data_IF_154763944024
#
_entry.id   IF_154763944024
#
_cell.length_a   1.000
_cell.length_b   1.000
_cell.length_c   1.000
_cell.angle_alpha   90.00
_cell.angle_beta   90.00
_cell.angle_gamma   90.00
#
_symmetry.space_group_name_H-M   'P 1'
#
loop_
_entity.id
_entity.type
_entity.pdbx_description
1 polymer ?
#
# COMPACT_ATOMS: atom_id res chain seq x y z
N UNK A 1 -12.28 -45.92 18.36
CA UNK A 1 -10.96 -45.87 18.77
C UNK A 1 -9.78 -45.65 16.99
N UNK A 2 -10.99 -46.47 16.24
CA UNK A 2 -10.37 -46.98 14.86
C UNK A 2 -10.79 -45.59 14.11
N UNK A 3 -12.18 -44.95 14.40
CA UNK A 3 -12.33 -44.13 13.27
C UNK A 3 -11.63 -42.65 13.71
N UNK A 4 -11.22 -42.49 14.80
CA UNK A 4 -10.72 -41.41 14.93
C UNK A 4 -9.33 -41.25 14.50
N UNK A 5 -8.57 -42.70 14.63
CA UNK A 5 -7.08 -42.69 14.17
C UNK A 5 -7.23 -42.22 12.52
N UNK A 6 -8.51 -42.82 11.79
CA UNK A 6 -8.32 -42.67 10.45
C UNK A 6 -8.54 -41.03 10.05
N UNK A 7 -9.39 -40.77 10.58
CA UNK A 7 -9.52 -39.48 10.77
C UNK A 7 -8.53 -38.37 11.26
N UNK A 8 -7.22 -38.92 11.74
CA UNK A 8 -6.00 -38.04 12.01
C UNK A 8 -5.26 -38.80 11.30
N UNK A 9 -5.30 -39.24 10.01
CA UNK A 9 -4.47 -39.55 9.20
C UNK A 9 -5.05 -39.18 7.88
N UNK A 10 -6.48 -38.68 7.64
CA UNK A 10 -6.51 -37.85 6.42
C UNK A 10 -6.47 -36.97 6.83
N UNK A 11 -7.06 -36.50 7.98
CA UNK A 11 -6.05 -34.90 7.86
C UNK A 11 -4.91 -34.78 7.91
N UNK A 12 -4.11 -35.31 8.46
CA UNK A 12 -2.32 -35.35 8.37
C UNK A 12 -2.12 -35.65 6.74
N UNK A 13 -2.77 -36.30 6.21
CA UNK A 13 -2.09 -36.23 5.11
C UNK A 13 -2.99 -35.44 4.08
N UNK A 14 -4.03 -34.95 4.22
CA UNK A 14 -4.21 -33.27 3.52
C UNK A 14 -3.19 -32.61 3.46
N UNK A 15 -3.30 -32.17 4.90
CA UNK A 15 -2.31 -31.12 5.52
C UNK A 15 -0.79 -31.28 4.52
N UNK A 16 -0.17 -32.45 4.28
CA UNK A 16 0.56 -32.67 3.74
C UNK A 16 0.99 -32.89 2.49
N UNK A 17 -0.40 -33.00 1.71
CA UNK A 17 -0.80 -32.20 -0.24
C UNK A 17 -0.87 -30.84 0.01
N UNK A 18 -1.83 -30.23 1.04
CA UNK A 18 -2.00 -29.07 0.93
C UNK A 18 0.12 -27.75 1.08
N UNK A 19 0.79 -28.56 2.31
CA UNK A 19 1.77 -28.00 2.14
C UNK A 19 2.79 -27.93 1.03
N UNK A 20 3.16 -29.35 0.46
CA UNK A 20 3.78 -29.60 -0.70
C UNK A 20 3.20 -28.79 -2.04
N UNK A 21 1.94 -28.50 -2.01
CA UNK A 21 1.34 -27.68 -3.06
C UNK A 21 2.01 -26.09 -2.93
N UNK A 22 1.84 -25.90 -1.62
CA UNK A 22 2.10 -24.82 -1.26
C UNK A 22 3.76 -24.19 -1.33
N UNK A 23 4.13 -25.32 -1.14
CA UNK A 23 5.61 -25.33 -1.44
C UNK A 23 6.36 -25.15 -3.26
N UNK A 24 5.82 -25.80 -3.97
CA UNK A 24 6.01 -26.22 -5.39
C UNK A 24 5.38 -24.51 -5.84
N UNK A 25 4.26 -24.03 -4.94
CA UNK A 25 4.01 -22.81 -5.84
C UNK A 25 4.73 -21.28 -5.09
N UNK A 26 5.40 -21.09 -4.33
CA UNK A 26 6.46 -20.71 -3.65
C UNK A 26 7.55 -20.63 -4.53
N UNK A 27 8.36 -21.64 -4.96
CA UNK A 27 9.16 -22.09 -5.47
C UNK A 27 9.05 -21.60 -6.94
N UNK A 28 7.82 -21.44 -7.69
CA UNK A 28 7.50 -20.62 -8.92
C UNK A 28 7.23 -19.09 -8.45
N UNK A 29 6.79 -18.80 -8.01
CA UNK A 29 6.82 -17.02 -7.05
C UNK A 29 8.65 -16.74 -7.45
N UNK A 30 9.27 -17.29 -6.71
CA UNK A 30 10.62 -16.41 -6.39
C UNK A 30 11.63 -17.04 -7.74
N UNK A 31 11.28 -17.85 -8.47
CA UNK A 31 11.73 -18.13 -9.72
C UNK A 31 11.30 -16.91 -10.84
N UNK A 32 10.07 -16.76 -10.77
CA UNK A 32 9.38 -15.54 -11.61
C UNK A 32 10.20 -14.44 -11.47
N UNK A 33 10.29 -13.84 -9.97
CA UNK A 33 10.65 -12.29 -9.20
C UNK A 33 12.69 -12.17 -10.49
N UNK A 34 12.99 -13.38 -10.08
CA UNK A 34 14.80 -13.38 -10.14
C UNK A 34 14.58 -13.26 -12.12
N UNK A 35 13.39 -13.84 -12.70
CA UNK A 35 13.79 -13.79 -13.67
C UNK A 35 13.39 -12.35 -14.39
N UNK A 36 12.25 -11.72 -13.66
CA UNK A 36 11.70 -10.19 -13.85
C UNK A 36 13.01 -9.41 -13.48
N UNK A 37 13.06 -9.02 -12.83
CA UNK A 37 14.46 -8.64 -11.96
C UNK A 37 15.82 -8.63 -13.30
N UNK A 38 16.09 -9.53 -14.06
CA UNK A 38 16.65 -9.99 -15.14
C UNK A 38 16.18 -9.05 -16.23
N UNK A 39 14.96 -9.09 -16.43
CA UNK A 39 14.37 -8.32 -17.53
C UNK A 39 14.34 -6.70 -16.84
N UNK A 40 14.05 -6.96 -16.09
CA UNK A 40 14.48 -4.75 -15.61
C UNK A 40 15.70 -4.37 -15.81
N UNK A 41 16.65 -5.30 -15.55
CA UNK A 41 18.27 -4.93 -16.11
C UNK A 41 18.41 -4.82 -17.25
N UNK A 42 17.95 -5.42 -18.11
CA UNK A 42 18.52 -5.32 -19.51
C UNK A 42 17.09 -4.66 -20.17
N UNK A 43 16.18 -4.04 -19.31
CA UNK A 43 15.04 -2.80 -19.88
C UNK A 43 16.17 -1.35 -19.52
N UNK A 44 16.44 -1.28 -18.76
CA UNK A 44 17.45 -0.24 -18.11
C UNK A 44 18.56 0.23 -18.35
N UNK A 45 19.50 -0.74 -19.21
CA UNK A 45 20.50 -0.72 -19.52
C UNK A 45 20.13 -0.63 -21.17
N UNK A 46 19.04 -0.91 -21.49
CA UNK A 46 18.38 -1.08 -22.97
C UNK A 46 18.35 0.86 -23.41
N UNK A 47 17.92 1.66 -22.13
CA UNK A 47 17.69 3.08 -21.91
C UNK A 47 16.34 2.80 -22.97
N UNK A 48 15.61 1.79 -22.29
CA UNK A 48 14.10 2.19 -22.77
C UNK A 48 13.22 3.27 -22.37
N UNK A 49 13.49 3.62 -21.23
CA UNK A 49 12.67 4.28 -20.33
C UNK A 49 13.44 6.13 -20.49
N UNK A 50 13.34 6.35 -21.54
CA UNK A 50 13.73 7.98 -21.91
C UNK A 50 12.50 8.59 -21.54
N UNK A 51 12.74 10.14 -21.49
CA UNK A 51 11.69 11.01 -21.63
C UNK A 51 10.70 11.13 -22.58
N UNK A 52 11.13 10.72 -23.56
CA UNK A 52 10.31 11.13 -25.23
C UNK A 52 9.31 9.42 -24.96
N UNK A 53 9.23 8.19 -24.69
CA UNK A 53 8.36 7.68 -24.24
C UNK A 53 7.40 7.69 -23.21
N UNK A 54 7.94 8.42 -22.35
CA UNK A 54 6.17 9.08 -21.16
C UNK A 54 5.86 10.32 -21.80
N UNK A 55 5.75 10.77 -22.69
CA UNK A 55 5.61 12.01 -23.31
C UNK A 55 4.29 11.25 -24.30
N UNK A 56 4.30 10.21 -24.50
CA UNK A 56 3.22 9.66 -24.95
C UNK A 56 1.89 9.69 -24.00
N UNK A 57 2.13 9.46 -22.58
CA UNK A 57 1.02 9.41 -21.81
C UNK A 57 0.30 10.30 -21.44
N UNK A 58 -0.80 10.94 -22.08
CA UNK A 58 -1.66 11.74 -21.85
C UNK A 58 -1.90 12.17 -20.44
N UNK A 59 -2.37 13.43 -19.66
CA UNK A 59 -3.08 14.13 -18.77
C UNK A 59 -4.33 13.00 -18.42
N UNK A 60 -4.92 12.75 -20.19
CA UNK A 60 -6.62 12.27 -19.77
C UNK A 60 -6.44 10.67 -19.48
N UNK A 61 -5.33 9.92 -19.98
CA UNK A 61 -5.03 8.97 -19.77
C UNK A 61 -4.73 8.52 -17.89
N UNK A 62 -3.62 9.35 -17.39
CA UNK A 62 -3.71 9.45 -16.14
C UNK A 62 -4.58 9.43 -15.22
N UNK A 63 -5.51 10.80 -15.39
CA UNK A 63 -6.85 10.69 -14.17
C UNK A 63 -7.55 9.72 -14.45
N UNK A 64 -7.73 8.96 -16.07
CA UNK A 64 -8.52 7.83 -15.55
C UNK A 64 -8.09 6.42 -15.21
N UNK A 65 -6.46 6.91 -14.99
CA UNK A 65 -5.84 5.57 -14.11
C UNK A 65 -5.71 5.83 -12.43
N UNK A 66 -5.93 6.90 -12.44
CA UNK A 66 -6.07 7.33 -10.84
C UNK A 66 -7.86 7.07 -10.66
N UNK A 67 -8.45 6.96 -11.39
CA UNK A 67 -9.91 6.57 -11.27
C UNK A 67 -10.13 5.20 -10.78
N UNK A 68 -9.58 4.45 -11.80
CA UNK A 68 -9.38 2.86 -11.88
C UNK A 68 -8.96 2.64 -10.34
N UNK A 69 -7.74 3.11 -9.94
CA UNK A 69 -6.84 2.50 -8.68
C UNK A 69 -7.83 2.98 -7.71
N UNK A 70 -8.50 3.64 -7.73
CA UNK A 70 -9.32 4.69 -6.65
C UNK A 70 -10.86 3.70 -6.19
N UNK A 71 -11.41 3.22 -7.65
CA UNK A 71 -12.24 2.06 -7.61
C UNK A 71 -11.44 0.69 -6.92
N UNK A 72 -10.60 0.40 -7.57
CA UNK A 72 -10.16 -0.29 -6.80
C UNK A 72 -10.52 -0.54 -5.03
N UNK A 73 -9.51 0.44 -4.72
CA UNK A 73 -9.25 0.65 -3.17
C UNK A 73 -10.89 1.00 -2.50
N UNK A 74 -11.52 1.17 -2.51
CA UNK A 74 -13.48 0.67 -2.16
C UNK A 74 -13.29 -0.06 -2.35
N UNK A 75 -13.63 -0.54 -3.20
CA UNK A 75 -13.54 -1.98 -3.29
C UNK A 75 -13.02 -3.08 -2.24
N UNK A 76 -11.16 -2.89 -2.47
CA UNK A 76 -10.77 -3.23 -1.53
C UNK A 76 -11.39 -3.16 0.13
N UNK A 77 -11.73 -1.82 0.06
CA UNK A 77 -12.72 -1.76 1.69
C UNK A 77 -13.60 -2.07 1.70
N UNK A 78 -14.60 -2.57 1.05
CA UNK A 78 -16.20 -3.11 0.95
C UNK A 78 -15.43 -4.48 1.46
N UNK A 79 -14.95 -5.33 0.80
CA UNK A 79 -14.14 -6.52 1.07
C UNK A 79 -13.68 -6.51 2.36
N UNK A 80 -12.95 -5.98 2.77
CA UNK A 80 -12.14 -5.54 3.98
C UNK A 80 -13.38 -4.98 4.98
N UNK A 81 -14.82 -5.00 5.57
CA UNK A 81 -15.50 -4.84 5.55
C UNK A 81 -16.33 -5.75 5.79
N UNK A 82 -16.84 -6.73 4.75
CA UNK A 82 -17.50 -8.07 4.19
C UNK A 82 -16.30 -8.93 5.52
N UNK A 83 -15.42 -8.83 5.15
CA UNK A 83 -14.39 -10.13 6.08
C UNK A 83 -14.37 -9.77 7.22
N UNK A 84 -14.73 -8.42 7.90
CA UNK A 84 -15.61 -8.59 9.34
C UNK A 84 -16.24 -9.61 9.77
N UNK A 85 -17.21 -9.39 9.10
CA UNK A 85 -18.26 -10.46 9.48
C UNK A 85 -17.69 -12.09 9.37
N UNK A 86 -16.80 -12.22 9.09
CA UNK A 86 -16.16 -13.92 9.09
C UNK A 86 -15.57 -14.33 10.11
N UNK A 87 -15.72 -15.12 10.83
CA UNK A 87 -14.97 -15.81 11.97
C UNK A 87 -13.50 -16.28 11.00
N UNK A 88 -12.10 -16.11 11.97
CA UNK A 88 -11.85 -16.30 11.84
C UNK A 88 -10.66 -17.39 12.27
N UNK A 89 -10.29 -18.31 11.23
CA UNK A 89 -10.34 -19.34 11.75
C UNK A 89 -10.94 -20.15 11.10
N UNK A 90 -11.79 -20.66 10.01
CA UNK A 90 -12.94 -21.24 9.28
C UNK A 90 -13.30 -20.89 8.12
N UNK A 91 -12.20 -21.60 7.36
CA UNK A 91 -12.75 -20.98 5.66
C UNK A 91 -14.10 -21.52 5.17
N UNK A 92 -14.94 -21.95 5.91
CA UNK A 92 -16.53 -22.30 5.92
C UNK A 92 -17.82 -21.31 6.60
N UNK A 93 -18.41 -20.19 6.16
CA UNK A 93 -19.58 -20.15 6.59
C UNK A 93 -20.27 -20.25 7.75
N UNK A 94 -19.86 -22.13 7.94
CA UNK A 94 -21.00 -23.54 8.76
C UNK A 94 -20.17 -23.50 10.29
N UNK A 95 -18.71 -23.24 10.40
CA UNK A 95 -18.02 -23.71 11.32
C UNK A 95 -18.03 -22.76 12.87
N UNK A 96 -19.13 -22.15 13.15
CA UNK A 96 -19.38 -21.44 14.52
C UNK A 96 -20.64 -21.41 14.54
N UNK A 97 -21.52 -21.76 15.64
CA UNK A 97 -22.15 -21.66 16.03
C UNK A 97 -23.14 -20.50 16.47
N UNK A 98 -22.43 -19.76 16.97
CA UNK A 98 -23.14 -18.17 17.55
C UNK A 98 -23.05 -17.41 16.74
N UNK A 99 -24.38 -17.06 15.76
CA UNK A 99 -24.97 -16.34 14.80
C UNK A 99 -24.70 -14.49 15.82
N UNK A 100 -24.91 -14.31 17.25
CA UNK A 100 -24.77 -13.11 17.90
C UNK A 100 -23.46 -12.58 17.44
N UNK A 101 -22.31 -14.01 17.43
CA UNK A 101 -21.01 -13.53 17.99
C UNK A 101 -20.56 -12.48 16.56
N UNK A 102 -20.64 -13.37 15.36
CA UNK A 102 -20.76 -12.65 14.09
C UNK A 102 -21.20 -11.61 13.87
N UNK A 103 -22.44 -11.47 14.00
CA UNK A 103 -23.33 -9.98 13.70
C UNK A 103 -22.24 -8.87 14.59
N UNK A 104 -21.93 -8.89 15.55
CA UNK A 104 -21.14 -8.36 16.69
C UNK A 104 -20.21 -7.97 16.24
N UNK A 105 -19.15 -9.24 15.95
CA UNK A 105 -17.75 -8.55 15.43
C UNK A 105 -17.97 -7.69 14.17
N UNK A 106 -18.55 -8.20 13.00
CA UNK A 106 -19.17 -7.37 11.83
C UNK A 106 -19.66 -5.55 12.07
N UNK A 107 -20.71 -5.93 12.30
CA UNK A 107 -20.94 -4.72 13.21
C UNK A 107 -20.37 -3.60 13.76
N UNK A 108 -19.23 -3.95 14.73
CA UNK A 108 -18.10 -3.52 15.40
C UNK A 108 -17.33 -3.42 14.84
N UNK A 109 -16.85 -3.76 13.89
CA UNK A 109 -15.52 -3.32 13.00
C UNK A 109 -15.92 -2.24 11.55
N UNK A 110 -17.22 -2.37 11.10
CA UNK A 110 -17.86 -1.43 10.56
C UNK A 110 -18.13 -0.30 11.38
N UNK A 111 -18.29 -0.53 12.30
CA UNK A 111 -18.77 1.07 13.32
C UNK A 111 -17.35 1.74 13.42
N UNK A 112 -16.33 1.02 13.57
CA UNK A 112 -15.04 1.33 13.83
C UNK A 112 -14.42 1.98 12.52
N UNK A 113 -14.70 1.26 11.36
CA UNK A 113 -14.52 1.71 10.16
C UNK A 113 -14.79 2.69 9.84
N UNK A 114 -16.23 3.10 9.96
CA UNK A 114 -17.06 4.39 9.19
C UNK A 114 -16.89 5.27 10.24
N UNK A 115 -16.37 5.33 11.29
CA UNK A 115 -16.60 6.22 12.35
C UNK A 115 -14.69 6.76 12.19
N UNK A 116 -13.86 6.14 11.63
CA UNK A 116 -12.73 6.48 11.73
C UNK A 116 -12.31 7.36 10.54
N UNK A 117 -13.18 6.53 8.78
CA UNK A 117 -13.25 7.44 7.99
C UNK A 117 -13.66 8.49 7.85
N UNK A 118 -15.17 9.48 8.93
CA UNK A 118 -15.49 10.18 8.96
C UNK A 118 -14.56 11.45 9.84
N UNK A 119 -13.79 10.92 10.66
CA UNK A 119 -13.46 11.82 12.03
C UNK A 119 -12.06 11.65 11.28
N UNK A 120 -11.50 10.86 10.27
CA UNK A 120 -9.96 11.04 9.43
C UNK A 120 -10.57 12.77 8.62
N UNK A 121 -11.44 12.48 7.95
CA UNK A 121 -11.52 13.50 6.70
C UNK A 121 -12.08 14.39 7.40
N UNK A 122 -13.18 14.70 8.14
CA UNK A 122 -13.13 15.94 9.14
C UNK A 122 -12.26 16.12 9.60
N UNK A 123 -10.94 15.86 10.31
CA UNK A 123 -9.54 16.24 10.67
C UNK A 123 -8.52 16.86 9.30
N UNK A 124 -8.43 16.36 8.87
CA UNK A 124 -7.74 16.53 7.25
C UNK A 124 -8.55 17.58 6.83
N UNK A 125 -9.77 17.86 6.75
CA UNK A 125 -10.89 19.23 6.50
C UNK A 125 -10.50 20.46 7.04
N UNK A 126 -9.83 20.19 8.04
CA UNK A 126 -9.09 21.44 9.01
C UNK A 126 -8.45 22.54 8.23
N UNK A 127 -7.69 21.77 6.78
CA UNK A 127 -6.88 22.87 6.49
C UNK A 127 -7.25 23.26 5.41
N UNK A 128 -8.76 23.21 4.66
CA UNK A 128 -9.25 23.86 3.46
C UNK A 128 -10.32 24.77 4.43
N UNK A 129 -10.82 25.94 3.12
CA UNK A 129 -11.14 27.08 4.09
C UNK A 129 -12.78 26.83 4.35
N UNK A 130 -12.95 25.40 4.32
CA UNK A 130 -14.60 25.18 4.73
C UNK A 130 -14.49 24.38 6.09
N UNK A 131 -12.99 24.35 6.53
CA UNK A 131 -12.76 23.56 7.49
C UNK A 131 -12.59 24.12 9.02
N UNK A 132 -12.95 23.42 10.04
CA UNK A 132 -12.82 23.79 11.53
C UNK A 132 -12.38 25.19 11.98
N UNK A 133 -13.41 26.40 11.94
CA UNK A 133 -12.98 27.27 12.47
C UNK A 133 -12.28 27.84 13.91
N UNK A 134 -12.29 26.67 14.43
CA UNK A 134 -11.76 26.61 16.06
C UNK A 134 -10.40 26.19 16.01
N UNK A 135 -9.68 27.37 17.12
CA UNK A 135 -8.14 26.71 17.44
C UNK A 135 -7.25 27.50 16.82
N UNK A 136 -6.31 27.47 17.16
CA UNK A 136 -4.80 28.32 16.58
C UNK A 136 -4.44 28.37 15.33
N UNK A 137 -3.48 28.84 14.10
CA UNK A 137 -3.32 28.10 13.21
C UNK A 137 -2.02 26.91 13.58
N UNK A 138 -1.26 26.53 14.59
CA UNK A 138 -0.46 25.71 14.68
C UNK A 138 -1.31 23.98 14.87
N UNK A 139 -2.51 24.42 15.61
CA UNK A 139 -3.11 22.93 15.69
C UNK A 139 -4.05 22.49 14.69
N UNK A 140 -4.58 23.33 13.76
CA UNK A 140 -5.26 23.33 12.34
C UNK A 140 -4.04 22.87 11.53
N UNK A 141 -3.19 23.34 10.98
CA UNK A 141 -1.57 22.90 10.86
C UNK A 141 -1.56 21.14 11.18
N UNK A 142 -1.31 20.94 12.06
CA UNK A 142 -1.12 19.66 13.06
C UNK A 142 -2.21 18.81 12.39
N UNK A 143 -3.42 19.22 12.96
CA UNK A 143 -4.53 18.11 12.33
C UNK A 143 -4.57 17.83 11.16
N UNK A 144 -4.21 19.05 10.12
CA UNK A 144 -4.51 19.01 8.59
C UNK A 144 -3.55 18.22 8.24
N UNK A 145 -2.36 17.72 8.52
CA UNK A 145 -1.23 16.73 7.77
C UNK A 145 -0.93 15.88 8.44
N UNK A 146 -0.97 15.46 10.02
CA UNK A 146 -1.10 14.05 11.14
C UNK A 146 -2.79 13.90 10.98
N UNK A 147 -3.44 14.45 10.39
CA UNK A 147 -4.92 13.32 11.06
C UNK A 147 -4.83 12.01 10.36
N UNK A 148 -4.89 11.58 9.75
CA UNK A 148 -4.93 10.15 9.52
C UNK A 148 -4.33 9.41 10.23
N UNK A 149 -2.98 9.96 11.03
CA UNK A 149 -2.41 8.74 11.44
C UNK A 149 -2.98 8.99 13.26
N UNK A 150 -3.76 10.05 13.79
CA UNK A 150 -4.11 10.41 14.60
C UNK A 150 -5.23 9.86 14.85
N UNK A 151 -6.06 10.17 14.11
CA UNK A 151 -7.53 8.97 13.66
C UNK A 151 -7.34 7.39 14.06
N UNK A 152 -6.00 6.88 13.30
CA UNK A 152 -5.69 5.91 13.11
C UNK A 152 -5.46 5.44 14.71
N UNK A 153 -4.83 6.41 15.61
CA UNK A 153 -3.99 5.40 16.71
C UNK A 153 -4.95 6.06 17.97
N UNK A 154 -6.36 6.90 17.71
CA UNK A 154 -7.08 7.12 18.55
C UNK A 154 -8.34 5.65 18.27
N UNK A 155 -8.65 5.35 17.25
CA UNK A 155 -9.82 4.51 17.08
C UNK A 155 -8.94 3.06 17.39
N UNK A 156 -7.72 2.58 17.10
CA UNK A 156 -6.74 1.61 17.69
C UNK A 156 -6.50 0.94 18.98
N UNK A 157 -6.61 2.42 19.90
CA UNK A 157 -6.46 2.46 21.25
C UNK A 157 -8.72 1.91 21.52
N UNK A 158 -9.40 2.38 21.07
CA UNK A 158 -10.54 2.41 21.26
C UNK A 158 -10.79 1.01 21.07
N UNK A 159 -10.34 0.41 20.20
CA UNK A 159 -10.49 -0.95 19.68
C UNK A 159 -10.22 -1.46 20.65
N UNK A 160 -9.54 -1.66 21.32
CA UNK A 160 -8.41 -2.69 22.87
C UNK A 160 -9.08 -2.02 24.03
N UNK A 161 -9.81 -1.10 24.40
CA UNK A 161 -10.75 -0.50 25.11
C UNK A 161 -11.96 -1.28 26.37
N UNK A 162 -12.39 -2.33 25.14
CA UNK A 162 -13.74 -3.48 25.74
C UNK A 162 -12.52 -4.28 26.58
N UNK A 163 -11.51 -5.10 26.15
CA UNK A 163 -10.42 -6.00 26.48
C UNK A 163 -10.05 -5.61 28.18
N UNK A 164 -9.37 -4.50 28.31
CA UNK A 164 -8.94 -3.62 29.34
C UNK A 164 -9.94 -3.30 30.24
N UNK A 165 -11.22 -2.84 29.83
CA UNK A 165 -12.34 -2.99 31.10
C UNK A 165 -13.16 -4.18 31.22
N UNK A 166 -12.70 -5.09 31.52
CA UNK A 166 -13.24 -6.92 31.72
C UNK A 166 -14.44 -6.63 31.34
N UNK A 167 -15.13 -5.83 30.50
CA UNK A 167 -16.87 -5.78 30.65
C UNK A 167 -17.22 -7.17 30.80
N UNK A 168 -18.05 -7.28 31.70
CA UNK A 168 -19.46 -8.35 31.53
C UNK A 168 -20.06 -8.60 30.37
N UNK A 169 -19.39 -9.77 29.68
CA UNK A 169 -20.68 -9.86 28.61
C UNK A 169 -20.00 -9.28 27.32
N UNK A 170 -18.84 -8.69 27.62
CA UNK A 170 -18.20 -8.95 26.25
C UNK A 170 -17.40 -9.82 25.82
N UNK A 171 -17.02 -10.94 24.77
CA UNK A 171 -16.61 -11.58 24.01
C UNK A 171 -14.82 -11.23 23.84
N UNK A 172 -14.33 -12.50 24.40
CA UNK A 172 -12.83 -12.11 24.25
C UNK A 172 -11.94 -12.07 22.75
N UNK A 173 -12.92 -12.59 22.22
CA UNK A 173 -12.59 -12.93 20.54
C UNK A 173 -12.94 -11.81 19.63
N UNK A 174 -13.34 -10.56 20.43
CA UNK A 174 -13.95 -9.84 19.72
C UNK A 174 -13.05 -8.40 19.88
N UNK A 175 -12.51 -7.76 19.08
CA UNK A 175 -12.50 -7.67 17.15
C UNK A 175 -11.63 -8.68 17.34
N UNK A 176 -12.46 -9.61 15.73
CA UNK A 176 -11.55 -10.11 15.25
C UNK A 176 -9.69 -9.67 14.90
N UNK A 177 -8.75 -10.29 15.35
CA UNK A 177 -7.30 -9.77 15.29
C UNK A 177 -7.15 -10.67 13.64
N UNK A 178 -6.32 -9.99 12.82
CA UNK A 178 -5.41 -11.21 11.96
C UNK A 178 -4.24 -11.80 12.62
N UNK A 179 -4.16 -13.49 12.88
CA UNK A 179 -3.87 -14.12 13.34
C UNK A 179 -2.24 -14.18 13.04
N UNK A 180 -1.27 -13.36 14.10
CA UNK A 180 0.18 -13.26 13.66
C UNK A 180 0.86 -14.49 13.84
N UNK A 181 0.40 -16.02 13.41
CA UNK A 181 0.81 -17.23 14.01
C UNK A 181 1.52 -17.86 12.50
N UNK A 182 1.84 -19.02 12.67
CA UNK A 182 2.77 -19.96 11.60
C UNK A 182 2.03 -20.17 10.51
N UNK A 183 0.51 -19.69 10.87
CA UNK A 183 0.01 -20.28 9.63
C UNK A 183 -0.36 -19.36 8.32
N UNK A 184 0.22 -18.07 8.63
CA UNK A 184 0.00 -17.30 7.77
C UNK A 184 0.58 -17.70 6.23
N UNK A 185 0.57 -17.28 5.11
CA UNK A 185 0.80 -17.82 4.17
C UNK A 185 1.90 -17.40 4.12
N UNK A 186 2.74 -16.72 4.50
CA UNK A 186 4.50 -16.21 4.56
C UNK A 186 5.22 -17.27 5.51
N UNK A 187 4.40 -18.02 6.00
CA UNK A 187 5.20 -18.66 7.39
C UNK A 187 5.84 -17.70 8.52
N UNK A 188 6.27 -18.61 9.35
CA UNK A 188 7.52 -17.70 10.34
C UNK A 188 8.55 -17.57 9.63
N UNK A 189 9.05 -16.16 9.47
CA UNK A 189 10.44 -15.21 9.22
C UNK A 189 11.52 -15.90 10.03
N UNK A 190 11.84 -17.63 9.23
CA UNK A 190 12.90 -18.32 9.46
C UNK A 190 14.11 -17.25 9.22
N UNK A 191 14.95 -17.40 10.17
CA UNK A 191 16.55 -16.51 9.89
C UNK A 191 17.08 -17.15 8.15
N UNK A 192 16.58 -18.35 7.71
CA UNK A 192 16.84 -18.54 6.27
C UNK A 192 16.46 -18.06 5.38
N UNK A 193 17.15 -17.08 5.23
CA UNK A 193 17.56 -15.67 4.13
C UNK A 193 17.43 -16.32 2.63
N UNK A 194 18.13 -17.22 2.68
CA UNK A 194 18.36 -17.54 1.40
C UNK A 194 17.87 -19.28 0.94
N UNK A 195 16.35 -18.88 1.78
CA UNK A 195 15.79 -20.51 1.86
C UNK A 195 15.19 -21.06 0.23
N UNK A 196 14.79 -19.40 -0.13
CA UNK A 196 14.26 -19.59 -1.41
C UNK A 196 14.89 -19.62 -2.59
N UNK A 197 16.42 -19.61 -2.88
CA UNK A 197 17.40 -19.80 -3.62
C UNK A 197 17.51 -21.14 -3.63
N UNK A 198 17.65 -21.86 -2.05
CA UNK A 198 17.95 -23.15 -2.31
C UNK A 198 17.10 -24.11 -3.18
N UNK A 199 16.09 -23.40 -2.45
CA UNK A 199 14.44 -24.29 -2.79
C UNK A 199 14.92 -23.82 -4.67
N UNK A 200 14.82 -23.18 -5.08
CA UNK A 200 15.03 -22.92 -6.72
C UNK A 200 15.95 -23.48 -6.83
N UNK A 201 17.02 -24.10 -6.67
CA UNK A 201 18.09 -24.76 -6.96
C UNK A 201 18.05 -26.24 -6.88
N UNK A 202 17.11 -26.73 -6.25
CA UNK A 202 16.53 -28.30 -6.20
C UNK A 202 15.29 -28.13 -7.44
N UNK A 203 15.07 -26.99 -8.35
CA UNK A 203 13.91 -27.61 -9.17
C UNK A 203 14.38 -27.90 -11.03
N UNK A 204 13.65 -28.70 -11.75
CA UNK A 204 13.65 -29.34 -13.12
C UNK A 204 13.96 -27.59 -13.61
N UNK A 205 15.17 -27.83 -14.34
CA UNK A 205 15.38 -26.58 -14.94
C UNK A 205 14.27 -26.15 -16.12
N UNK A 206 13.58 -27.32 -16.46
CA UNK A 206 12.43 -26.74 -17.64
C UNK A 206 11.32 -25.85 -16.90
N UNK A 207 11.06 -26.31 -15.33
CA UNK A 207 10.29 -25.21 -15.03
C UNK A 207 10.62 -23.74 -15.00
N UNK A 208 11.73 -23.65 -14.72
CA UNK A 208 12.37 -22.37 -14.66
C UNK A 208 12.30 -21.55 -16.02
N UNK A 209 12.44 -21.83 -17.11
CA UNK A 209 12.06 -21.65 -18.43
C UNK A 209 10.42 -21.33 -18.48
N UNK A 210 9.93 -21.95 -18.08
CA UNK A 210 8.55 -21.50 -17.82
C UNK A 210 8.05 -20.36 -17.57
N UNK A 211 8.49 -20.41 -15.93
CA UNK A 211 8.80 -19.09 -15.65
C UNK A 211 8.69 -17.51 -16.29
N UNK A 212 9.61 -17.63 -17.50
CA UNK A 212 10.19 -16.29 -17.89
C UNK A 212 8.36 -15.59 -18.28
N UNK A 213 7.64 -16.30 -19.23
CA UNK A 213 6.53 -15.77 -19.34
C UNK A 213 5.77 -15.40 -18.64
N UNK A 214 5.05 -15.35 -17.21
CA UNK A 214 4.47 -14.57 -16.10
C UNK A 214 5.80 -13.83 -15.66
N UNK A 215 6.72 -13.91 -15.86
CA UNK A 215 8.08 -13.00 -15.66
C UNK A 215 7.90 -11.94 -15.92
N UNK A 216 7.50 -12.06 -17.62
CA UNK A 216 7.44 -10.53 -18.72
C UNK A 216 6.23 -9.89 -18.54
N UNK A 217 5.26 -10.57 -18.19
CA UNK A 217 3.62 -9.72 -17.67
C UNK A 217 3.92 -8.57 -16.36
N UNK A 218 4.98 -9.50 -15.02
CA UNK A 218 5.28 -8.42 -14.09
C UNK A 218 5.70 -8.01 -14.17
N UNK A 219 6.93 -7.67 -15.29
CA UNK A 219 8.07 -6.55 -15.82
C UNK A 219 7.71 -5.61 -16.64
N UNK A 220 6.18 -6.17 -17.35
CA UNK A 220 5.18 -4.88 -18.07
C UNK A 220 4.37 -4.15 -16.86
N UNK A 221 3.97 -5.06 -15.86
CA UNK A 221 3.23 -4.30 -15.08
C UNK A 221 4.01 -2.93 -14.00
N UNK A 222 5.24 -3.87 -13.50
CA UNK A 222 6.57 -2.73 -12.61
C UNK A 222 6.63 -1.82 -13.81
N UNK A 223 6.24 -1.95 -14.75
CA UNK A 223 7.04 -0.29 -15.84
C UNK A 223 6.14 0.19 -16.30
N UNK A 224 4.79 -0.41 -16.24
CA UNK A 224 3.71 1.14 -16.07
C UNK A 224 3.22 1.61 -14.94
N UNK A 225 3.55 1.09 -13.26
CA UNK A 225 3.46 1.74 -12.45
C UNK A 225 4.41 2.52 -12.23
N UNK A 226 5.87 2.21 -12.09
CA UNK A 226 6.67 3.16 -11.80
C UNK A 226 6.80 4.41 -12.88
N UNK A 227 6.19 4.51 -14.00
CA UNK A 227 6.52 5.50 -14.68
C UNK A 227 4.76 6.59 -14.71
N UNK A 228 3.93 5.62 -14.52
CA UNK A 228 2.82 6.02 -14.29
C UNK A 228 2.77 6.65 -13.01
N UNK A 229 3.20 6.34 -11.58
CA UNK A 229 3.00 6.72 -10.33
C UNK A 229 4.35 8.41 -10.41
N UNK A 230 5.36 8.01 -11.00
CA UNK A 230 6.43 9.10 -11.25
C UNK A 230 5.81 10.37 -11.91
N UNK A 231 4.93 10.22 -13.46
CA UNK A 231 4.23 11.07 -14.39
C UNK A 231 3.28 12.30 -13.14
N UNK A 232 2.24 11.06 -12.23
CA UNK A 232 1.38 11.70 -11.57
C UNK A 232 1.87 12.84 -10.32
N UNK A 233 2.71 12.34 -9.96
CA UNK A 233 3.92 12.97 -8.75
C UNK A 233 4.25 14.14 -9.68
N UNK A 234 4.71 14.11 -10.47
CA UNK A 234 5.64 15.25 -11.27
C UNK A 234 4.66 16.13 -12.26
N UNK A 235 2.96 15.74 -12.45
CA UNK A 235 2.64 16.54 -13.09
C UNK A 235 1.53 17.72 -11.65
N UNK A 236 1.10 16.92 -10.56
CA UNK A 236 0.96 17.84 -9.71
C UNK A 236 1.55 18.53 -9.03
N UNK A 237 2.78 18.81 -9.05
CA UNK A 237 4.10 19.42 -8.75
C UNK A 237 4.10 20.74 -9.74
N UNK A 238 3.97 20.60 -11.33
CA UNK A 238 4.31 20.97 -12.13
C UNK A 238 4.06 23.10 -12.23
N UNK A 239 3.19 22.98 -11.59
CA UNK A 239 3.02 24.28 -11.31
C UNK A 239 3.92 24.96 -10.67
N UNK A 240 4.89 24.51 -9.88
CA UNK A 240 5.73 24.89 -9.30
C UNK A 240 7.07 24.48 -9.93
N UNK A 241 8.18 25.14 -9.69
CA UNK A 241 9.47 25.04 -10.12
C UNK A 241 10.20 24.05 -9.20
N UNK A 242 10.37 22.67 -9.64
CA UNK A 242 11.35 21.54 -9.71
C UNK A 242 12.40 21.71 -9.18
N UNK A 243 12.96 21.58 -8.72
CA UNK A 243 14.54 22.04 -8.29
C UNK A 243 15.18 20.59 -8.86
N UNK A 244 14.65 19.67 -8.89
CA UNK A 244 15.52 18.22 -9.26
C UNK A 244 15.48 18.06 -10.38
N UNK A 245 16.53 17.28 -11.10
CA UNK A 245 16.53 16.70 -12.86
C UNK A 245 15.77 14.98 -12.62
N UNK A 246 14.91 15.22 -13.63
CA UNK A 246 13.66 13.35 -12.90
C UNK A 246 15.14 12.56 -14.14
N UNK A 247 15.10 11.26 -13.40
CA UNK A 247 16.28 10.47 -13.62
C UNK A 247 15.42 9.07 -13.47
N UNK A 248 14.49 9.03 -14.66
CA UNK A 248 13.69 7.86 -14.71
C UNK A 248 14.43 6.49 -14.78
N UNK A 249 15.50 6.10 -16.02
CA UNK A 249 16.18 4.75 -16.04
C UNK A 249 16.67 4.62 -14.59
N UNK A 250 17.29 5.18 -13.49
CA UNK A 250 17.96 5.05 -12.45
C UNK A 250 17.32 4.46 -11.20
N UNK A 251 15.90 4.86 -11.59
CA UNK A 251 14.46 4.43 -10.66
C UNK A 251 14.25 3.01 -11.21
N UNK A 252 14.34 3.03 -12.62
CA UNK A 252 13.97 1.52 -13.00
C UNK A 252 14.60 0.43 -12.62
N UNK A 253 16.59 1.14 -12.94
CA UNK A 253 17.52 0.04 -12.15
C UNK A 253 17.84 0.04 -10.73
N UNK A 254 17.27 0.53 -9.71
CA UNK A 254 17.01 0.47 -8.52
C UNK A 254 15.69 -0.27 -8.38
N UNK A 255 14.37 -0.63 -8.92
CA UNK A 255 13.17 -1.09 -8.78
C UNK A 255 13.69 -2.74 -9.10
N UNK A 256 14.95 -2.74 -10.02
CA UNK A 256 14.86 -4.32 -10.93
C UNK A 256 16.01 -4.75 -9.85
N UNK A 257 17.05 -4.13 -8.93
CA UNK A 257 17.75 -4.28 -7.53
C UNK A 257 16.94 -5.00 -6.50
N UNK A 258 15.89 -4.15 -5.70
CA UNK A 258 14.92 -4.35 -5.27
C UNK A 258 14.32 -5.73 -5.38
N UNK A 259 13.80 -6.10 -6.25
CA UNK A 259 12.85 -6.91 -6.84
C UNK A 259 14.00 -8.16 -7.08
N UNK A 260 14.70 -8.16 -7.37
CA UNK A 260 16.16 -8.92 -6.92
C UNK A 260 16.51 -9.51 -5.64
N UNK A 261 16.99 -8.71 -5.02
CA UNK A 261 16.86 -8.69 -3.52
C UNK A 261 15.62 -9.07 -2.50
N UNK A 262 14.13 -9.16 -3.12
CA UNK A 262 12.91 -9.11 -2.89
C UNK A 262 12.50 -10.99 -2.77
N UNK A 263 13.01 -11.03 -4.63
CA UNK A 263 12.73 -12.21 -4.73
C UNK A 263 13.91 -13.73 -4.33
N UNK A 264 15.29 -12.98 -3.83
CA UNK A 264 16.35 -13.88 -3.46
C UNK A 264 15.68 -14.29 -2.65
N UNK A 265 15.10 -13.56 -1.36
CA UNK A 265 14.55 -13.71 -0.12
C UNK A 265 12.95 -14.39 0.41
N UNK A 266 12.42 -14.37 -0.79
CA UNK A 266 11.47 -15.28 -0.74
C UNK A 266 10.14 -14.26 -0.36
N UNK A 267 10.04 -13.19 -0.25
CA UNK A 267 9.34 -11.59 -0.40
C UNK A 267 8.72 -11.43 -1.29
N UNK A 268 7.91 -10.94 -1.07
CA UNK A 268 6.55 -10.21 -2.16
C UNK A 268 7.67 -9.05 -3.00
N UNK A 269 7.86 -8.45 -4.10
CA UNK A 269 7.77 -7.67 -4.68
C UNK A 269 7.58 -6.72 -4.42
N UNK A 270 8.12 -5.05 -4.06
CA UNK A 270 7.85 -3.97 -3.72
C UNK A 270 7.74 -3.58 -5.30
N UNK A 271 6.70 -2.87 -5.37
CA UNK A 271 6.65 -2.06 -6.57
C UNK A 271 6.08 -0.69 -5.72
N UNK A 272 6.23 0.63 -7.05
CA UNK A 272 5.75 1.94 -6.93
C UNK A 272 4.12 1.91 -6.43
N UNK A 273 4.16 2.73 -4.93
CA UNK A 273 3.07 2.96 -4.81
C UNK A 273 2.18 3.71 -5.58
N UNK A 274 1.17 3.60 -6.48
CA UNK A 274 0.73 4.64 -7.51
C UNK A 274 -0.14 5.70 -6.26
N UNK A 275 -1.25 6.10 -5.57
CA UNK A 275 -1.92 6.43 -4.63
C UNK A 275 -0.67 7.45 -3.84
N UNK A 276 0.62 6.92 -3.13
CA UNK A 276 1.21 7.31 -1.89
C UNK A 276 2.54 8.13 -2.54
N UNK A 277 3.01 7.87 -4.04
CA UNK A 277 3.70 8.90 -4.34
C UNK A 277 3.30 10.49 -4.91
N UNK A 278 1.72 10.51 -5.30
CA UNK A 278 1.27 12.09 -5.57
C UNK A 278 1.46 12.53 -4.05
N UNK A 279 0.79 11.58 -2.87
CA UNK A 279 0.29 12.31 -1.57
C UNK A 279 1.77 12.85 -0.78
N UNK A 280 2.61 11.64 -0.94
CA UNK A 280 3.92 12.14 -0.43
C UNK A 280 4.37 14.38 -0.92
N UNK A 281 4.62 13.55 -2.44
CA UNK A 281 4.61 14.58 -3.62
C UNK A 281 4.25 15.96 -2.67
N UNK A 282 2.76 16.13 -2.29
CA UNK A 282 1.99 17.04 -2.17
C UNK A 282 1.75 17.53 0.07
N UNK A 283 2.36 16.51 0.07
CA UNK A 283 2.87 16.37 1.69
C UNK A 283 3.96 17.69 1.91
N UNK A 284 4.64 17.83 1.12
CA UNK A 284 5.84 18.12 0.80
C UNK A 284 6.09 19.57 0.11
N UNK A 285 4.76 19.67 -0.72
CA UNK A 285 4.33 20.71 -1.11
C UNK A 285 3.98 22.09 0.01
N UNK A 286 5.01 23.19 -0.03
CA UNK A 286 4.48 24.27 0.71
C UNK A 286 3.81 24.90 0.14
N UNK A 287 2.69 25.66 -0.19
CA UNK A 287 1.92 26.26 -0.65
C UNK A 287 2.24 27.48 -0.15
N UNK A 288 2.48 28.47 -0.28
CA UNK A 288 2.82 29.61 -0.27
C UNK A 288 1.82 30.75 -0.76
N UNK A 289 0.82 30.75 -0.06
CA UNK A 289 -0.23 31.85 -0.27
C UNK A 289 0.17 33.24 -0.54
N UNK A 290 -0.02 33.36 -2.24
CA UNK A 290 0.41 35.04 -2.52
C UNK A 290 -0.72 35.51 -2.31
N UNK A 291 -0.39 35.54 -0.70
CA UNK A 291 -1.82 37.22 -0.31
C UNK A 291 -1.40 38.28 -1.12
N UNK A 292 -2.57 38.10 -2.18
CA UNK A 292 -2.74 39.71 -3.15
C UNK A 292 -3.35 40.45 -1.58
N UNK A 293 -2.15 40.77 -0.82
CA UNK A 293 -2.05 41.88 -0.17
C UNK A 293 -0.99 42.31 -0.80
N UNK A 294 -1.19 43.34 -1.80
CA UNK A 294 -0.92 44.77 -1.98
C UNK A 294 -0.57 45.45 -2.90
N UNK A 295 -1.68 45.90 -3.59
CA UNK A 295 -1.94 47.10 -4.64
C UNK A 295 -1.50 48.26 -4.21
N UNK A 296 -1.30 48.55 -3.13
CA UNK A 296 -1.07 50.05 -2.37
C UNK A 296 0.52 49.94 -1.76
N UNK A 297 1.72 49.16 -1.98
CA UNK A 297 3.02 49.25 -1.71
C UNK A 297 4.46 49.54 -2.91
N UNK A 298 3.25 48.82 -4.35
CA UNK A 298 4.60 48.91 -5.11
C UNK A 298 5.13 50.37 -6.00
N UNK A 299 3.95 51.76 -4.93
CA UNK A 299 4.15 53.36 -5.58
C UNK A 299 5.27 53.30 -4.64
N UNK A 300 5.71 53.49 -3.36
CA UNK A 300 6.19 53.39 -2.10
C UNK A 300 7.50 53.01 -2.50
N UNK A 301 7.60 51.58 -2.49
CA UNK A 301 8.95 51.40 -3.29
C UNK A 301 9.73 51.28 -4.29
N UNK A 302 8.84 52.04 -5.23
CA UNK A 302 9.62 52.29 -7.00
C UNK A 302 10.14 54.25 -6.65
N UNK A 303 9.45 54.43 -5.55
CA UNK A 303 9.78 55.83 -5.45
C UNK A 303 11.59 55.89 -4.59
N UNK A 304 11.42 55.21 -3.58
CA UNK A 304 12.93 55.14 -3.46
C UNK A 304 13.88 54.26 -3.72
N UNK A 305 13.32 53.09 -4.84
CA UNK A 305 14.90 52.93 -5.85
C UNK A 305 15.16 54.42 -6.56
N UNK A 306 14.39 55.32 -7.36
CA UNK A 306 14.41 55.65 -8.06
C UNK A 306 15.46 57.11 -7.72
N UNK A 307 15.37 57.41 -6.57
CA UNK A 307 16.25 58.36 -5.85
C UNK A 307 17.67 57.92 -5.37
N UNK A 308 18.11 56.39 -5.50
CA UNK A 308 19.63 55.84 -5.14
C UNK A 308 19.90 55.62 -6.47
N UNK A 309 19.81 56.11 -7.67
CA UNK A 309 20.04 55.64 -9.29
C UNK A 309 20.48 57.36 -9.77
N UNK A 310 20.78 58.19 -9.25
CA UNK A 310 20.96 58.88 -10.01
C UNK A 310 22.10 59.88 -8.42
#
# INVERSE_FOLDING_TARGET
MLVASLLAALTTKQQTNNNAYKSNSLQHIHARQVWSAAQHFIIAIAGLNDKKYLNYVTRFTGEIFELLVAADYITAAIIGFYDGFKPKGCPSIECETDLGLRYLNGTFSLLLGLTFWTVAMWLQGSNTEHGMRWGTFAYRRFFGQFGCMVSLTVFTIMSYAPDWNNTAGWPSSIPSRVPIGPDSNWGVPSLDLFRATREMGSMEVGHIFVAIIPALFLTVLFYVDQNLSTLMAVRDISNTPLKSKDAYNMDFFLLGLTVLFTGLLGLPASSGLIPQNPMHSKALVVLKEVRHCEERSDELGMRQLRSLFI
#
